data_IF_286374870955
#
_entry.id   IF_286374870955
#
_cell.length_a   1.000
_cell.length_b   1.000
_cell.length_c   1.000
_cell.angle_alpha   90.00
_cell.angle_beta   90.00
_cell.angle_gamma   90.00
#
_symmetry.space_group_name_H-M   'P 1'
#
loop_
_entity.id
_entity.type
_entity.pdbx_description
1 polymer ?
#
# COMPACT_ATOMS: atom_id res chain seq x y z
N UNK A 1 1.57 12.04 -31.78
CA UNK A 1 1.00 13.04 -30.22
C UNK A 1 1.58 11.54 -29.55
N UNK A 2 2.36 11.11 -28.79
CA UNK A 2 2.53 10.25 -27.85
C UNK A 2 1.72 10.70 -26.43
N UNK A 3 1.39 9.35 -25.87
CA UNK A 3 -0.07 8.85 -24.95
C UNK A 3 1.08 9.48 -23.71
N UNK A 4 2.17 10.01 -23.59
CA UNK A 4 3.05 10.74 -22.73
C UNK A 4 2.89 12.59 -21.96
N UNK A 5 2.17 13.05 -22.75
CA UNK A 5 1.74 14.16 -22.26
C UNK A 5 0.46 14.45 -21.54
N UNK A 6 0.06 13.52 -20.56
CA UNK A 6 -0.75 13.20 -19.12
C UNK A 6 -0.65 14.27 -18.28
N UNK A 7 -1.11 15.42 -18.80
CA UNK A 7 -1.09 16.60 -17.31
C UNK A 7 -0.74 16.65 -16.44
N UNK A 8 0.53 17.49 -16.36
CA UNK A 8 0.80 17.24 -15.15
C UNK A 8 0.11 18.34 -14.12
N UNK A 9 -0.75 17.88 -13.54
CA UNK A 9 -1.66 19.03 -12.69
C UNK A 9 -1.61 19.56 -11.79
N UNK A 10 -0.09 19.35 -10.95
CA UNK A 10 0.05 19.85 -9.86
C UNK A 10 1.98 19.12 -9.97
N UNK A 11 3.12 19.97 -9.75
CA UNK A 11 4.11 19.23 -9.32
C UNK A 11 4.21 18.55 -7.80
N UNK A 12 5.21 17.85 -8.25
CA UNK A 12 5.77 16.34 -7.14
C UNK A 12 6.22 17.49 -5.61
N UNK A 13 5.87 17.25 -4.91
CA UNK A 13 5.95 17.66 -3.24
C UNK A 13 6.29 16.63 -2.30
N UNK A 14 7.44 16.68 -1.14
CA UNK A 14 7.52 15.34 -0.42
C UNK A 14 6.44 15.78 0.78
N UNK A 15 5.81 16.61 0.79
CA UNK A 15 4.58 17.30 1.77
C UNK A 15 3.71 18.17 0.97
N UNK A 16 1.95 17.29 1.29
CA UNK A 16 1.05 18.03 0.59
C UNK A 16 -0.40 18.61 1.29
N UNK A 17 -0.17 17.51 2.66
CA UNK A 17 -0.97 17.68 3.73
C UNK A 17 -1.47 19.28 4.07
N UNK A 18 -2.74 19.48 4.05
CA UNK A 18 -3.22 20.84 4.71
C UNK A 18 -3.24 20.24 6.21
N UNK A 19 -2.22 20.86 7.37
CA UNK A 19 -2.33 20.09 8.96
C UNK A 19 -3.54 20.72 9.50
N UNK A 20 -4.76 21.27 8.69
CA UNK A 20 -6.03 21.84 9.36
C UNK A 20 -7.10 20.45 8.23
N UNK A 21 -6.91 20.03 7.52
CA UNK A 21 -7.40 19.15 7.09
C UNK A 21 -8.28 20.08 5.38
N UNK A 22 -9.22 19.62 4.87
CA UNK A 22 -9.24 20.07 3.65
C UNK A 22 -8.13 20.02 2.26
N UNK A 23 -7.41 19.49 2.37
CA UNK A 23 -6.37 19.02 1.57
C UNK A 23 -7.32 18.72 -0.10
N UNK A 24 -6.90 19.31 -0.90
CA UNK A 24 -7.82 19.78 -2.26
C UNK A 24 -7.24 18.11 -2.85
N UNK A 25 -8.25 17.19 -3.49
CA UNK A 25 -8.03 16.01 -4.11
C UNK A 25 -7.34 16.32 -5.87
N UNK A 26 -6.21 15.42 -5.75
CA UNK A 26 -5.86 15.53 -7.28
C UNK A 26 -6.81 15.21 -8.14
N UNK A 27 -6.26 15.52 -9.25
CA UNK A 27 -7.82 15.47 -10.61
C UNK A 27 -6.82 14.15 -11.55
N UNK A 28 -5.63 13.90 -11.74
CA UNK A 28 -4.83 12.95 -12.29
C UNK A 28 -5.08 11.32 -11.85
N UNK A 29 -4.68 11.42 -10.30
CA UNK A 29 -4.49 10.26 -9.43
C UNK A 29 -5.57 10.30 -8.34
N UNK A 30 -5.53 9.09 -7.83
CA UNK A 30 -6.42 8.77 -6.76
C UNK A 30 -6.35 7.31 -6.57
N UNK A 31 -6.97 7.05 -5.48
CA UNK A 31 -8.24 5.94 -4.68
C UNK A 31 -8.86 6.35 -3.58
N UNK A 32 -10.13 5.98 -3.79
CA UNK A 32 -11.12 6.45 -3.13
C UNK A 32 -11.86 5.09 -2.54
N UNK A 33 -11.87 4.01 -2.95
CA UNK A 33 -12.09 2.89 -2.34
C UNK A 33 -11.98 1.14 -3.07
N UNK A 34 -11.77 -0.11 -2.59
CA UNK A 34 -11.14 -0.63 -2.51
C UNK A 34 -12.05 -1.57 -3.73
N UNK A 35 -13.32 -1.14 -4.41
CA UNK A 35 -14.04 -1.64 -5.25
C UNK A 35 -14.28 -1.11 -6.63
N UNK A 36 -13.61 0.00 -6.75
CA UNK A 36 -14.01 0.78 -8.29
C UNK A 36 -12.81 0.43 -9.04
N UNK A 37 -13.21 0.23 -10.37
CA UNK A 37 -12.76 0.08 -11.39
C UNK A 37 -10.91 0.61 -10.92
N UNK A 38 -10.15 -0.50 -11.39
CA UNK A 38 -8.73 -0.44 -11.35
C UNK A 38 -8.45 0.30 -12.96
N UNK A 39 -7.34 1.65 -12.49
CA UNK A 39 -7.02 1.87 -13.93
C UNK A 39 -5.63 2.23 -13.83
N UNK A 40 -4.81 2.05 -12.81
CA UNK A 40 -3.32 2.14 -12.68
C UNK A 40 -2.78 1.39 -11.35
N UNK A 41 -2.16 0.32 -11.18
CA UNK A 41 -1.61 0.03 -10.30
C UNK A 41 0.07 -0.17 -10.09
N UNK A 42 0.90 -0.05 -8.83
CA UNK A 42 1.90 0.14 -8.63
C UNK A 42 2.62 -1.16 -8.52
N UNK A 43 3.66 -2.18 -9.05
CA UNK A 43 3.78 -3.29 -8.97
C UNK A 43 5.53 -3.37 -8.67
N UNK A 44 5.72 -4.17 -8.18
CA UNK A 44 7.19 -4.58 -7.47
C UNK A 44 7.30 -5.78 -8.36
N UNK A 45 9.14 -5.57 -8.60
CA UNK A 45 9.20 -6.81 -9.84
C UNK A 45 9.97 -7.66 -8.91
N UNK A 46 9.27 -9.39 -8.84
CA UNK A 46 9.85 -10.64 -8.42
C UNK A 46 11.02 -10.56 -8.61
N UNK A 47 12.30 -10.03 -9.42
CA UNK A 47 13.47 -10.37 -9.66
C UNK A 47 14.59 -10.91 -8.44
N UNK A 48 14.59 -9.72 -7.62
CA UNK A 48 15.02 -10.15 -6.24
C UNK A 48 14.58 -10.15 -5.37
N UNK A 49 13.00 -11.42 -5.41
CA UNK A 49 12.32 -11.85 -4.28
C UNK A 49 13.30 -13.28 -3.65
N UNK A 50 13.34 -12.59 -2.42
CA UNK A 50 13.61 -13.87 -1.75
C UNK A 50 12.61 -13.87 -0.40
N UNK A 51 11.78 -14.90 -0.49
CA UNK A 51 11.14 -15.18 0.50
C UNK A 51 11.58 -15.39 2.27
N UNK A 52 11.62 -13.83 2.88
CA UNK A 52 11.55 -14.13 4.36
C UNK A 52 11.04 -13.88 5.21
N UNK A 53 11.52 -14.98 6.53
CA UNK A 53 10.26 -15.38 8.02
C UNK A 53 9.58 -14.30 8.57
N UNK A 54 8.67 -13.54 7.55
CA UNK A 54 8.37 -12.22 8.32
C UNK A 54 7.26 -12.87 9.21
N UNK A 55 6.65 -13.66 9.64
CA UNK A 55 5.97 -13.65 10.62
C UNK A 55 5.52 -15.76 11.05
N UNK A 56 4.97 -15.46 12.21
CA UNK A 56 4.78 -16.54 12.83
C UNK A 56 3.90 -17.74 11.57
N UNK A 57 3.31 -17.40 10.91
CA UNK A 57 2.23 -17.72 9.61
C UNK A 57 3.80 -18.41 8.56
N UNK A 58 4.20 -17.12 8.05
CA UNK A 58 5.55 -17.44 6.87
C UNK A 58 6.63 -18.44 7.27
N UNK A 59 7.19 -18.19 8.76
CA UNK A 59 8.11 -19.24 9.68
C UNK A 59 7.37 -20.52 9.51
N UNK A 60 6.45 -20.92 9.77
CA UNK A 60 5.58 -22.46 9.50
C UNK A 60 5.70 -22.51 8.17
N UNK A 61 5.07 -22.03 7.29
CA UNK A 61 4.92 -22.40 5.98
C UNK A 61 6.11 -22.84 4.91
N UNK A 62 7.17 -21.37 5.48
CA UNK A 62 8.59 -22.17 4.70
C UNK A 62 9.09 -23.13 5.01
N UNK A 63 8.95 -23.35 6.24
CA UNK A 63 10.00 -24.69 7.00
C UNK A 63 9.29 -25.63 5.63
N UNK A 64 7.77 -25.92 5.61
CA UNK A 64 7.16 -27.33 5.07
C UNK A 64 7.28 -27.13 3.65
N UNK A 65 7.22 -25.73 3.17
CA UNK A 65 6.75 -25.45 1.46
C UNK A 65 7.68 -24.77 1.23
N UNK A 66 8.99 -24.73 1.19
CA UNK A 66 10.10 -23.47 0.83
C UNK A 66 9.53 -22.92 -0.08
N UNK A 67 9.71 -21.60 -0.83
CA UNK A 67 9.19 -20.72 -1.77
C UNK A 67 10.32 -21.38 -2.92
N UNK A 68 9.59 -21.86 -4.03
CA UNK A 68 10.23 -21.90 -5.54
C UNK A 68 9.77 -20.39 -6.28
N UNK A 69 11.09 -19.50 -6.32
CA UNK A 69 11.17 -17.77 -6.70
C UNK A 69 11.13 -18.44 -8.37
N UNK A 70 11.48 -19.72 -9.05
CA UNK A 70 10.80 -19.73 -10.68
C UNK A 70 9.64 -19.56 -10.72
N UNK A 71 9.04 -20.56 -9.61
CA UNK A 71 7.07 -20.57 -10.01
C UNK A 71 6.80 -19.18 -9.69
N UNK A 72 6.82 -19.03 -8.23
CA UNK A 72 6.94 -16.95 -8.03
C UNK A 72 6.57 -16.36 -9.43
N UNK A 73 7.71 -16.24 -10.09
CA UNK A 73 8.18 -15.05 -11.10
C UNK A 73 7.24 -15.25 -12.35
N UNK A 74 7.06 -17.21 -12.72
CA UNK A 74 5.78 -17.37 -13.46
C UNK A 74 4.37 -16.70 -12.98
N UNK A 75 4.22 -16.80 -11.83
CA UNK A 75 3.26 -16.92 -11.53
C UNK A 75 2.52 -15.07 -11.17
N UNK A 76 3.81 -14.58 -11.08
CA UNK A 76 3.60 -12.76 -10.89
C UNK A 76 3.14 -12.48 -12.65
N UNK A 77 4.44 -13.34 -13.46
CA UNK A 77 4.02 -12.68 -14.68
C UNK A 77 2.46 -13.06 -15.30
N UNK A 78 1.90 -13.76 -14.30
CA UNK A 78 0.64 -14.02 -14.73
C UNK A 78 -0.75 -13.13 -14.40
N UNK A 79 0.12 -12.72 -13.03
CA UNK A 79 -0.61 -11.29 -12.41
C UNK A 79 -0.95 -10.21 -13.41
N UNK A 80 0.83 -9.74 -14.14
CA UNK A 80 0.55 -9.33 -15.01
C UNK A 80 -0.02 -9.17 -16.14
N UNK A 81 -0.55 -10.33 -16.68
CA UNK A 81 -1.15 -10.47 -18.04
C UNK A 81 -2.56 -9.86 -17.65
N UNK A 82 -3.21 -10.48 -16.50
CA UNK A 82 -4.70 -10.28 -16.06
C UNK A 82 -4.48 -8.23 -16.26
N UNK A 83 -3.60 -7.95 -15.37
CA UNK A 83 -3.74 -6.47 -15.69
C UNK A 83 -3.94 -5.69 -17.16
N UNK A 84 -2.60 -6.29 -17.44
CA UNK A 84 -2.77 -5.98 -19.01
C UNK A 84 -4.04 -6.46 -19.72
N UNK A 85 -4.54 -7.78 -19.72
CA UNK A 85 -6.02 -8.21 -19.90
C UNK A 85 -7.21 -7.36 -19.73
N UNK A 86 -7.58 -6.68 -18.62
CA UNK A 86 -8.08 -5.52 -18.34
C UNK A 86 -7.94 -4.17 -18.78
N UNK A 87 -6.74 -3.85 -19.20
CA UNK A 87 -6.62 -2.51 -19.97
C UNK A 87 -5.77 -1.87 -18.46
N UNK A 88 -5.30 -2.67 -17.60
CA UNK A 88 -4.61 -1.87 -16.34
C UNK A 88 -3.56 -1.50 -16.54
N UNK A 89 -2.89 0.11 -16.82
CA UNK A 89 -1.62 0.72 -16.84
C UNK A 89 -1.03 0.18 -15.35
N UNK A 90 0.11 -0.37 -16.09
CA UNK A 90 1.48 -0.77 -14.70
C UNK A 90 2.45 -0.08 -14.20
N UNK A 91 2.45 0.63 -13.17
CA UNK A 91 3.68 1.57 -13.08
C UNK A 91 4.87 0.37 -12.30
N UNK A 92 5.90 0.62 -12.10
CA UNK A 92 6.64 -0.34 -11.57
C UNK A 92 7.98 0.37 -10.44
N UNK A 93 7.93 -0.28 -9.26
CA UNK A 93 9.10 0.24 -8.27
C UNK A 93 10.85 -0.75 -9.29
N UNK A 94 11.44 0.11 -9.08
CA UNK A 94 12.93 -0.09 -10.03
C UNK A 94 13.75 -1.08 -8.86
N UNK A 95 13.89 -1.97 -9.35
CA UNK A 95 14.03 -2.99 -8.45
C UNK A 95 15.64 -3.13 -8.19
N UNK A 96 15.64 -3.56 -6.72
CA UNK A 96 17.01 -3.57 -5.94
C UNK A 96 17.29 -4.82 -5.22
N UNK A 97 18.35 -5.70 -5.31
CA UNK A 97 18.71 -6.62 -4.67
C UNK A 97 19.26 -6.26 -3.26
N UNK A 98 18.86 -5.78 -2.73
CA UNK A 98 18.98 -4.57 -0.86
C UNK A 98 17.29 -4.96 -0.72
N UNK A 99 16.26 -5.31 -1.41
CA UNK A 99 14.60 -4.84 -1.11
C UNK A 99 14.22 -6.41 -1.25
N UNK A 100 14.72 -7.18 -0.62
CA UNK A 100 13.90 -8.63 -1.64
C UNK A 100 12.42 -9.13 -1.34
N UNK A 101 11.97 -7.94 -0.75
CA UNK A 101 10.01 -7.91 -0.91
C UNK A 101 9.56 -6.98 -1.29
N UNK A 102 10.53 -6.45 -2.12
CA UNK A 102 9.78 -4.95 -2.61
C UNK A 102 8.15 -5.42 -3.90
N UNK A 103 8.47 -6.69 -3.72
CA UNK A 103 6.89 -7.11 -4.69
C UNK A 103 5.64 -6.94 -4.20
N UNK A 104 5.88 -6.89 -3.00
CA UNK A 104 4.78 -6.56 -1.76
C UNK A 104 4.53 -5.04 -1.62
N UNK A 105 4.23 -4.27 -2.74
CA UNK A 105 4.17 -2.87 -2.92
C UNK A 105 3.24 -2.03 -1.92
N UNK A 106 2.21 -2.66 -1.36
CA UNK A 106 1.21 -2.62 -0.79
C UNK A 106 1.55 -1.98 0.44
N UNK A 107 2.57 -2.24 1.15
CA UNK A 107 2.94 -2.21 2.43
C UNK A 107 3.48 -0.69 2.41
N UNK A 108 4.65 -0.24 1.39
CA UNK A 108 5.53 0.79 1.60
C UNK A 108 4.85 2.34 1.50
N UNK A 109 3.84 2.31 0.94
CA UNK A 109 2.88 3.75 0.55
C UNK A 109 1.76 3.01 0.55
N UNK A 110 0.75 4.34 0.10
CA UNK A 110 -0.82 4.04 0.30
C UNK A 110 -1.09 5.14 -0.71
N UNK A 111 -2.06 4.97 -1.49
CA UNK A 111 -2.86 5.85 -2.27
C UNK A 111 -3.89 6.28 -1.47
N UNK A 112 -4.02 7.76 -2.00
CA UNK A 112 -5.04 8.47 -1.44
C UNK A 112 -6.02 9.65 -2.65
N UNK A 113 -6.92 9.99 -2.34
CA UNK A 113 -7.16 11.25 -3.23
C UNK A 113 -6.56 12.24 -3.09
N UNK A 114 -5.38 12.75 -2.14
CA UNK A 114 -4.78 13.34 -1.90
C UNK A 114 -3.31 13.52 -2.06
N UNK A 115 -3.23 12.32 -2.79
CA UNK A 115 -1.62 11.37 -2.85
C UNK A 115 -1.21 10.44 -1.80
N UNK A 116 -0.22 9.66 -2.51
CA UNK A 116 0.20 9.34 -1.79
C UNK A 116 0.88 9.14 -0.30
N UNK A 117 0.80 8.57 1.04
CA UNK A 117 1.72 8.88 2.11
C UNK A 117 2.63 7.78 2.06
N UNK A 118 3.53 8.01 2.39
CA UNK A 118 4.73 7.04 2.89
C UNK A 118 4.62 6.34 4.25
N UNK A 119 4.52 5.13 3.98
CA UNK A 119 4.23 4.30 5.35
C UNK A 119 5.81 4.46 5.86
N UNK A 120 6.19 3.78 7.58
CA UNK A 120 7.42 3.19 8.10
C UNK A 120 7.36 2.36 8.49
N UNK A 121 7.69 1.13 7.87
CA UNK A 121 8.35 -0.25 7.96
C UNK A 121 8.41 -0.32 9.05
N UNK A 122 8.11 -1.43 9.46
CA UNK A 122 8.43 -2.19 10.61
C UNK A 122 9.71 -2.75 11.12
N UNK A 123 9.89 -3.60 10.17
CA UNK A 123 10.58 -4.53 9.76
C UNK A 123 12.27 -3.63 9.20
N UNK A 124 13.45 -3.11 10.03
CA UNK A 124 14.48 -2.86 9.52
C UNK A 124 14.77 -3.02 8.20
N UNK A 125 14.95 -4.23 7.60
CA UNK A 125 15.31 -4.67 6.07
C UNK A 125 14.12 -4.37 5.22
N UNK A 126 13.45 -3.94 5.58
CA UNK A 126 11.84 -3.44 4.48
C UNK A 126 12.07 -1.86 4.68
N UNK A 127 12.20 -1.28 5.27
CA UNK A 127 12.58 0.36 5.05
C UNK A 127 12.75 0.99 4.29
N UNK A 128 14.10 0.20 3.32
CA UNK A 128 14.56 0.66 2.01
C UNK A 128 13.47 0.67 0.91
N UNK A 129 11.90 0.17 1.15
CA UNK A 129 11.38 -0.25 0.35
C UNK A 129 10.39 1.62 0.04
N UNK A 130 10.31 2.27 1.45
CA UNK A 130 9.99 3.74 1.66
C UNK A 130 10.54 4.56 0.52
N UNK A 131 11.94 4.40 0.62
CA UNK A 131 12.25 5.12 -0.55
C UNK A 131 12.54 5.06 -1.19
N UNK A 132 12.11 3.76 -1.85
CA UNK A 132 11.73 3.40 -3.18
C UNK A 132 10.21 3.84 -3.49
N UNK A 133 9.42 3.47 -3.18
CA UNK A 133 7.97 4.29 -3.37
C UNK A 133 8.27 5.67 -3.53
N UNK A 134 9.00 6.78 -2.89
CA UNK A 134 9.28 8.04 -2.84
C UNK A 134 9.63 8.20 -4.35
N UNK A 135 10.77 7.64 -4.46
CA UNK A 135 10.98 7.68 -6.04
C UNK A 135 10.93 7.96 -7.42
N UNK A 136 9.49 6.49 -7.01
CA UNK A 136 8.84 5.84 -7.74
C UNK A 136 7.59 6.92 -8.23
N UNK A 137 7.11 7.53 -6.83
CA UNK A 137 6.31 8.33 -7.14
C UNK A 137 6.58 9.95 -7.96
N UNK A 138 8.17 10.57 -7.49
CA UNK A 138 8.43 11.14 -7.87
C UNK A 138 8.87 11.27 -9.73
N UNK A 139 9.39 10.23 -10.03
CA UNK A 139 9.30 9.92 -11.50
C UNK A 139 7.82 9.95 -11.96
N UNK A 140 7.08 9.36 -11.55
CA UNK A 140 5.47 9.42 -11.73
C UNK A 140 4.98 11.00 -11.56
N UNK A 141 5.42 11.67 -10.71
CA UNK A 141 4.69 13.32 -10.70
C UNK A 141 4.05 13.54 -9.77
N UNK A 142 3.61 12.20 -8.83
CA UNK A 142 2.64 12.22 -7.88
C UNK A 142 3.22 12.48 -6.62
N UNK A 143 2.51 13.70 -6.06
CA UNK A 143 3.22 14.08 -4.95
C UNK A 143 2.46 13.16 -3.43
N UNK A 144 3.91 13.73 -2.30
CA UNK A 144 2.97 13.11 -1.33
C UNK A 144 2.61 13.47 -0.57
N UNK A 145 1.37 12.84 -0.05
CA UNK A 145 0.42 13.05 0.96
C UNK A 145 1.03 13.85 2.20
N UNK A 146 1.78 12.71 3.23
CA UNK A 146 2.24 13.26 4.22
C UNK A 146 3.33 11.62 4.60
N UNK A 147 4.27 11.41 5.43
CA UNK A 147 5.04 10.39 5.40
C UNK A 147 4.87 10.28 7.41
N UNK A 148 4.68 9.10 7.30
CA UNK A 148 4.62 8.16 8.81
C UNK A 148 5.79 9.11 9.83
N UNK A 149 5.35 9.35 10.73
CA UNK A 149 6.57 9.85 11.92
C UNK A 149 6.33 8.96 13.36
N UNK A 150 5.48 9.20 13.61
CA UNK A 150 4.96 8.58 15.08
C UNK A 150 5.37 7.83 15.97
N UNK A 151 5.27 6.34 14.54
CA UNK A 151 5.69 4.70 14.97
C UNK A 151 5.58 4.03 13.80
N UNK A 152 5.66 2.94 13.80
CA UNK A 152 5.25 2.13 12.24
C UNK A 152 3.99 2.01 11.98
N UNK A 153 4.09 2.29 10.86
CA UNK A 153 2.78 1.81 10.06
C UNK A 153 2.79 1.04 8.68
N UNK A 154 2.33 0.10 8.18
CA UNK A 154 2.51 -0.99 6.95
C UNK A 154 0.90 -0.71 6.35
N UNK A 155 0.90 -0.69 4.97
CA UNK A 155 -0.17 -0.17 4.51
C UNK A 155 -1.13 -0.88 4.16
N UNK A 156 -0.86 -2.45 4.72
CA UNK A 156 -1.90 -3.24 4.58
C UNK A 156 -2.66 -3.30 5.67
N UNK A 157 -2.59 -2.57 6.62
CA UNK A 157 -3.61 -2.02 7.72
C UNK A 157 -4.27 -0.87 7.20
N UNK A 158 -3.88 -0.01 5.98
CA UNK A 158 -5.29 0.88 5.95
C UNK A 158 -6.27 0.22 4.90
N UNK A 159 -7.14 0.37 5.43
CA UNK A 159 -8.58 -0.92 4.64
C UNK A 159 -9.53 0.57 4.40
N UNK A 160 -9.88 0.60 3.34
CA UNK A 160 -10.99 1.70 3.08
C UNK A 160 -12.31 0.81 2.64
N UNK A 161 -12.87 0.72 3.76
CA UNK A 161 -14.04 -0.24 3.38
C UNK A 161 -15.18 0.12 2.74
N UNK A 162 -15.41 1.71 2.78
CA UNK A 162 -16.35 2.65 2.20
C UNK A 162 -15.49 3.90 1.88
N UNK A 163 -16.36 4.30 0.76
CA UNK A 163 -15.94 5.81 0.52
C UNK A 163 -15.59 6.92 1.25
N UNK A 164 -14.74 6.98 1.95
CA UNK A 164 -14.55 8.16 3.36
C UNK A 164 -14.67 7.49 4.66
N UNK A 165 -14.37 5.89 4.35
CA UNK A 165 -14.17 5.40 5.74
C UNK A 165 -13.36 4.35 5.61
N UNK A 166 -12.44 4.25 6.59
CA UNK A 166 -11.14 3.60 7.09
C UNK A 166 -11.23 2.68 8.30
N UNK A 167 -10.58 1.48 8.20
CA UNK A 167 -10.57 0.27 9.05
C UNK A 167 -9.15 0.46 9.09
N UNK A 168 -8.80 1.18 10.03
CA UNK A 168 -6.83 0.92 10.62
C UNK A 168 -6.56 -0.03 11.38
N UNK A 169 -5.79 -0.87 10.90
CA UNK A 169 -5.11 -2.48 11.33
C UNK A 169 -4.42 -2.22 12.67
N UNK A 170 -4.12 -2.41 13.96
CA UNK A 170 -3.12 -1.99 14.76
C UNK A 170 -2.87 -3.35 15.70
N UNK A 171 -1.77 -4.03 15.21
CA UNK A 171 -1.24 -4.85 15.72
C UNK A 171 -0.08 -4.87 16.36
N UNK A 172 0.56 -3.87 16.57
CA UNK A 172 2.20 -4.14 16.97
C UNK A 172 3.26 -4.14 16.67
N UNK A 173 3.09 -5.36 16.06
CA UNK A 173 3.78 -5.96 15.11
C UNK A 173 4.49 -5.13 13.77
N UNK A 174 3.52 -4.59 12.95
CA UNK A 174 3.41 -3.80 11.90
C UNK A 174 2.78 -2.73 12.12
N UNK A 175 2.26 -2.29 12.52
CA UNK A 175 1.15 -0.71 12.89
C UNK A 175 1.61 -0.41 14.33
N UNK A 176 2.03 0.10 14.76
CA UNK A 176 1.97 0.67 16.53
C UNK A 176 0.60 1.53 16.74
N UNK A 177 -0.02 1.83 17.29
CA UNK A 177 -1.09 2.91 18.31
C UNK A 177 -0.14 4.16 17.69
N UNK A 178 1.24 4.89 18.30
CA UNK A 178 1.05 5.99 17.71
C UNK A 178 1.29 6.33 16.17
N UNK A 179 1.53 5.17 15.38
CA UNK A 179 1.71 5.06 13.93
C UNK A 179 -0.09 5.62 13.25
N UNK A 180 -0.74 3.99 13.87
CA UNK A 180 -2.20 4.04 13.47
C UNK A 180 -2.76 5.48 14.06
N UNK A 181 -2.73 6.34 15.10
CA UNK A 181 -3.59 7.58 15.69
C UNK A 181 -2.38 8.49 14.55
N UNK A 182 -1.34 8.92 14.40
CA UNK A 182 -1.02 9.79 13.47
C UNK A 182 -2.17 9.99 12.17
N UNK A 183 -1.77 8.81 11.50
CA UNK A 183 -2.32 8.31 10.26
C UNK A 183 -4.43 8.54 10.67
N UNK A 184 -5.02 8.18 11.17
CA UNK A 184 -6.09 8.82 12.28
C UNK A 184 -6.53 9.96 11.81
N UNK A 185 -5.48 10.99 12.62
CA UNK A 185 -5.73 12.13 13.14
C UNK A 185 -5.66 12.66 11.70
N UNK A 186 -4.78 12.22 10.73
CA UNK A 186 -4.60 13.20 9.18
C UNK A 186 -5.93 12.97 8.69
N UNK A 187 -7.05 11.48 8.89
CA UNK A 187 -8.04 11.19 8.13
C UNK A 187 -9.17 12.04 8.29
N UNK A 188 -9.23 12.04 9.73
CA UNK A 188 -10.38 12.54 10.62
C UNK A 188 -10.42 14.16 10.16
N UNK A 189 -9.15 14.76 10.33
CA UNK A 189 -9.20 16.32 9.55
C UNK A 189 -9.93 16.29 8.26
N UNK A 190 -9.54 15.52 7.36
CA UNK A 190 -10.19 15.34 5.92
C UNK A 190 -11.60 15.10 5.81
N UNK A 191 -12.02 14.56 7.11
CA UNK A 191 -13.38 14.39 7.14
C UNK A 191 -14.13 13.09 7.11
N UNK A 192 -12.98 11.85 6.89
CA UNK A 192 -12.79 10.44 7.15
C UNK A 192 -13.59 9.97 8.25
N UNK A 193 -14.49 9.20 8.59
CA UNK A 193 -14.78 7.78 9.47
C UNK A 193 -13.35 6.98 9.36
N UNK A 194 -12.91 7.01 10.57
CA UNK A 194 -11.89 6.22 10.65
C UNK A 194 -12.37 5.26 12.58
N UNK A 195 -11.52 4.30 11.85
CA UNK A 195 -11.62 3.22 13.19
C UNK A 195 -10.69 2.21 13.51
N UNK A 196 -10.10 2.36 14.10
CA UNK A 196 -9.22 1.33 14.72
C UNK A 196 -9.51 0.27 15.36
N UNK A 197 -8.91 -0.69 14.51
CA UNK A 197 -9.00 -2.30 15.25
C UNK A 197 -7.89 -2.65 15.04
N UNK A 198 -8.21 -3.54 16.70
CA UNK A 198 -7.01 -3.79 17.43
C UNK A 198 -6.96 -5.54 17.07
N UNK A 199 -5.61 -5.63 16.29
CA UNK A 199 -5.71 -7.61 15.97
C UNK A 199 -4.46 -8.26 16.48
N UNK A 200 -4.75 -9.26 16.21
CA UNK A 200 -3.90 -10.37 16.67
C UNK A 200 -2.06 -10.57 15.98
N UNK A 201 -1.24 -10.11 16.18
CA UNK A 201 -0.10 -10.22 15.58
C UNK A 201 0.26 -11.36 14.27
N UNK A 202 -0.72 -12.52 15.00
CA UNK A 202 -0.89 -13.94 14.20
C UNK A 202 -1.22 -13.14 12.39
N UNK A 203 -2.14 -12.74 12.21
CA UNK A 203 -2.58 -12.02 11.00
C UNK A 203 -1.79 -10.97 10.43
N UNK A 204 -1.18 -10.39 11.08
CA UNK A 204 0.17 -9.26 10.23
C UNK A 204 -0.77 -8.37 10.31
N UNK A 205 -1.97 -8.16 9.72
CA UNK A 205 -1.88 -7.11 9.18
C UNK A 205 -3.94 -7.12 8.89
N UNK A 206 -4.28 -6.55 8.46
CA UNK A 206 -5.98 -6.29 8.56
C UNK A 206 -6.62 -6.54 6.93
N UNK A 207 -6.12 -6.21 6.24
CA UNK A 207 -6.18 -6.74 4.87
C UNK A 207 -5.68 -8.34 4.55
N UNK A 208 -5.64 -8.88 5.48
CA UNK A 208 -5.79 -10.32 5.55
C UNK A 208 -7.19 -10.98 6.30
N UNK A 209 -7.70 -10.46 7.18
CA UNK A 209 -8.93 -10.48 7.77
C UNK A 209 -10.21 -9.16 7.01
N UNK A 210 -10.29 -8.65 6.99
CA UNK A 210 -11.44 -7.74 5.81
C UNK A 210 -11.09 -7.26 4.79
N UNK A 211 -11.96 -7.64 3.42
CA UNK A 211 -11.20 -7.55 1.85
C UNK A 211 -12.90 -6.71 1.34
N UNK A 212 -12.98 -5.71 1.04
CA UNK A 212 -14.40 -5.37 0.15
C UNK A 212 -13.69 -5.53 -1.42
N UNK A 213 -15.18 -6.62 -2.12
CA UNK A 213 -14.50 -6.90 -2.91
C UNK A 213 -16.05 -6.83 -3.80
N UNK A 214 -17.16 -6.14 -3.66
CA UNK A 214 -18.06 -5.37 -3.95
C UNK A 214 -18.77 -4.43 -3.87
N UNK A 215 -19.17 -3.53 -4.17
CA UNK A 215 -20.39 -2.18 -3.40
C UNK A 215 -21.15 -3.21 -2.23
N UNK A 216 -21.04 -2.37 -0.91
CA UNK A 216 -21.57 -3.23 0.07
C UNK A 216 -21.16 -4.72 0.60
N UNK A 217 -20.02 -5.01 -0.06
CA UNK A 217 -19.99 -6.70 -0.12
C UNK A 217 -17.96 -6.92 0.50
N UNK A 218 -18.11 -8.02 1.62
CA UNK A 218 -16.62 -7.90 1.89
C UNK A 218 -16.59 -9.02 2.52
N UNK A 219 -15.70 -9.71 1.88
CA UNK A 219 -14.92 -11.23 2.63
C UNK A 219 -14.16 -10.30 3.95
N UNK A 220 -14.47 -11.52 5.02
CA UNK A 220 -14.09 -11.24 6.71
C UNK A 220 -13.53 -12.69 6.77
N UNK A 221 -12.72 -12.79 7.49
CA UNK A 221 -11.61 -13.91 8.43
C UNK A 221 -12.81 -14.13 9.63
N UNK A 222 -13.87 -14.75 10.21
CA UNK A 222 -14.31 -14.66 11.60
C UNK A 222 -13.55 -15.39 12.75
N UNK A 223 -12.50 -15.75 12.30
CA UNK A 223 -11.24 -16.56 13.42
C UNK A 223 -11.87 -17.70 13.80
#
# INVERSE_FOLDING_TARGET
>A
MTAHDRIVAEPFSLQRRNPVGGTKPLTAWGFANETDVLTDVLLGSPNFLRHLSTSSLSRKHLREAPCNVQIAQAQHKDLVAAYEHFGVNIHWHEPTPELPMQVYSRDSSVMTPYGAFITAMANWWRRGENYAAIRTYEKLGIPIYDMVTAGTFEGGDFNVIEEGVVLIGCGGARTQEEGARQVQAWFDKEGWETRIAFIDEYYVHIDLMVVPIAEKLTAVCLA
#
